data_IF_210408697399
#
_entry.id   IF_210408697399
#
_cell.length_a   1.000
_cell.length_b   1.000
_cell.length_c   1.000
_cell.angle_alpha   90.00
_cell.angle_beta   90.00
_cell.angle_gamma   90.00
#
_symmetry.space_group_name_H-M   'P 1'
#
loop_
_entity.id
_entity.type
_entity.pdbx_description
1 polymer ?
#
# COMPACT_ATOMS: atom_id res chain seq x y z
N UNK A 1 -42.64 -67.94 -34.96
CA UNK A 1 -43.25 -67.73 -33.79
C UNK A 1 -42.39 -67.04 -32.61
N UNK A 2 -41.57 -68.24 -32.16
CA UNK A 2 -40.71 -68.19 -30.94
C UNK A 2 -39.24 -67.11 -30.97
N UNK A 3 -38.87 -67.50 -32.00
CA UNK A 3 -36.97 -66.31 -32.62
C UNK A 3 -37.97 -65.31 -32.56
N UNK A 4 -39.25 -64.33 -33.30
CA UNK A 4 -39.14 -63.35 -33.34
C UNK A 4 -39.93 -62.61 -31.67
N UNK A 5 -39.93 -63.87 -30.82
CA UNK A 5 -40.54 -63.70 -29.00
C UNK A 5 -38.97 -63.57 -28.58
N UNK A 6 -38.15 -64.15 -29.13
CA UNK A 6 -36.80 -64.14 -28.41
C UNK A 6 -35.97 -62.52 -28.70
N UNK A 7 -35.92 -62.18 -30.21
CA UNK A 7 -35.41 -61.07 -30.56
C UNK A 7 -36.50 -60.00 -29.73
N UNK A 8 -37.29 -59.90 -29.96
CA UNK A 8 -38.21 -58.73 -28.95
C UNK A 8 -37.50 -58.33 -27.76
N UNK A 9 -37.65 -59.50 -26.75
CA UNK A 9 -37.50 -59.73 -25.20
C UNK A 9 -35.80 -59.13 -25.24
N UNK A 10 -34.79 -59.14 -26.61
CA UNK A 10 -33.38 -59.13 -26.15
C UNK A 10 -33.29 -57.81 -26.21
N UNK A 11 -34.33 -57.20 -27.33
CA UNK A 11 -34.51 -55.55 -27.77
C UNK A 11 -34.58 -54.74 -26.68
N UNK A 12 -35.70 -55.13 -26.14
CA UNK A 12 -36.45 -54.71 -24.89
C UNK A 12 -35.56 -54.55 -23.88
N UNK A 13 -34.76 -55.59 -22.97
CA UNK A 13 -33.77 -55.50 -22.00
C UNK A 13 -32.28 -54.93 -22.67
N UNK A 14 -32.43 -54.38 -23.67
CA UNK A 14 -31.32 -53.48 -24.54
C UNK A 14 -31.75 -52.05 -24.25
N UNK A 15 -32.95 -52.33 -24.99
CA UNK A 15 -33.10 -50.34 -24.70
C UNK A 15 -33.65 -50.41 -23.52
N UNK A 16 -33.43 -50.92 -22.43
CA UNK A 16 -33.84 -50.66 -20.89
C UNK A 16 -32.27 -50.01 -20.25
N UNK A 17 -31.32 -51.09 -20.83
CA UNK A 17 -29.88 -50.92 -20.58
C UNK A 17 -29.53 -49.85 -21.38
N UNK A 18 -30.28 -49.23 -21.88
CA UNK A 18 -29.64 -47.59 -22.88
C UNK A 18 -30.06 -46.51 -22.19
N UNK A 19 -31.68 -47.06 -21.84
CA UNK A 19 -32.32 -45.96 -20.85
C UNK A 19 -32.12 -45.77 -20.05
N UNK A 20 -31.47 -46.42 -18.80
CA UNK A 20 -30.72 -46.74 -17.44
C UNK A 20 -29.34 -45.47 -18.02
N UNK A 21 -28.75 -45.61 -18.83
CA UNK A 21 -27.09 -45.53 -19.30
C UNK A 21 -27.60 -44.05 -19.66
N UNK A 22 -28.49 -43.80 -20.66
CA UNK A 22 -28.45 -42.14 -20.81
C UNK A 22 -29.37 -41.49 -19.97
N UNK A 23 -29.92 -42.16 -18.72
CA UNK A 23 -30.67 -41.18 -17.20
C UNK A 23 -29.02 -41.12 -16.21
N UNK A 24 -28.47 -41.75 -16.32
CA UNK A 24 -27.12 -41.36 -15.75
C UNK A 24 -26.36 -40.27 -16.43
N UNK A 25 -26.18 -40.00 -17.96
CA UNK A 25 -25.69 -39.35 -18.33
C UNK A 25 -26.45 -37.80 -18.28
N UNK A 26 -27.75 -38.01 -18.30
CA UNK A 26 -28.56 -36.87 -18.25
C UNK A 26 -28.56 -36.03 -17.06
N UNK A 27 -28.54 -36.92 -15.77
CA UNK A 27 -28.10 -36.63 -14.13
C UNK A 27 -26.94 -35.67 -14.18
N UNK A 28 -25.60 -36.25 -14.38
CA UNK A 28 -24.32 -35.79 -14.25
C UNK A 28 -24.77 -34.58 -15.50
N UNK A 29 -25.11 -34.20 -16.82
CA UNK A 29 -25.23 -33.43 -17.22
C UNK A 29 -25.92 -32.10 -16.65
N UNK A 30 -26.72 -32.49 -15.91
CA UNK A 30 -27.23 -31.19 -15.19
C UNK A 30 -26.97 -31.24 -13.73
N UNK A 31 -26.15 -32.01 -13.13
CA UNK A 31 -25.07 -31.38 -12.62
C UNK A 31 -24.20 -30.63 -12.44
N UNK A 32 -23.50 -30.90 -13.56
CA UNK A 32 -22.48 -30.42 -14.51
C UNK A 32 -22.69 -28.81 -15.00
N UNK A 33 -24.11 -28.68 -15.35
CA UNK A 33 -24.46 -27.65 -15.78
C UNK A 33 -24.58 -26.53 -14.26
N UNK A 34 -25.35 -27.12 -13.60
CA UNK A 34 -25.72 -26.01 -11.95
C UNK A 34 -24.29 -25.85 -11.71
N UNK A 35 -23.14 -26.47 -11.47
CA UNK A 35 -21.65 -26.53 -11.06
C UNK A 35 -21.53 -24.74 -12.29
N UNK A 36 -21.72 -25.10 -13.74
CA UNK A 36 -21.22 -24.12 -14.31
C UNK A 36 -21.82 -22.87 -14.13
N UNK A 37 -23.04 -22.79 -13.69
CA UNK A 37 -23.63 -21.61 -13.40
C UNK A 37 -23.27 -21.37 -12.56
N UNK A 38 -23.07 -21.64 -11.54
CA UNK A 38 -22.90 -21.43 -10.20
C UNK A 38 -21.10 -20.46 -10.55
N UNK A 39 -20.34 -21.21 -10.98
CA UNK A 39 -19.14 -20.80 -11.00
C UNK A 39 -18.92 -19.44 -11.87
N UNK A 40 -19.64 -19.43 -12.80
CA UNK A 40 -20.04 -18.20 -13.73
C UNK A 40 -20.64 -17.24 -13.15
N UNK A 41 -21.29 -17.19 -12.14
CA UNK A 41 -21.42 -16.43 -11.32
C UNK A 41 -20.69 -15.99 -10.21
N UNK A 42 -19.83 -16.90 -9.33
CA UNK A 42 -18.64 -16.49 -9.12
C UNK A 42 -17.62 -15.68 -9.67
N UNK A 43 -17.51 -15.90 -11.01
CA UNK A 43 -16.63 -15.25 -12.01
C UNK A 43 -16.92 -13.89 -11.92
N UNK A 44 -18.33 -13.41 -11.92
CA UNK A 44 -18.73 -12.23 -12.63
C UNK A 44 -18.47 -11.71 -11.06
N UNK A 45 -19.37 -11.86 -10.24
CA UNK A 45 -18.77 -11.46 -9.09
C UNK A 45 -17.31 -10.89 -8.62
N UNK A 46 -16.21 -11.96 -9.08
CA UNK A 46 -14.90 -11.39 -8.66
C UNK A 46 -14.80 -10.78 -9.80
N UNK A 47 -15.12 -10.05 -10.88
CA UNK A 47 -14.86 -9.66 -11.77
C UNK A 47 -15.17 -7.88 -11.50
N UNK A 48 -16.26 -8.12 -11.08
CA UNK A 48 -16.48 -6.78 -10.27
C UNK A 48 -15.83 -6.32 -9.00
N UNK A 49 -15.59 -7.15 -8.06
CA UNK A 49 -14.66 -6.84 -7.17
C UNK A 49 -13.36 -6.57 -7.24
N UNK A 50 -12.86 -7.43 -8.67
CA UNK A 50 -11.63 -6.91 -9.31
C UNK A 50 -11.63 -4.88 -9.95
N UNK A 51 -12.65 -4.88 -10.58
CA UNK A 51 -12.68 -3.45 -11.24
C UNK A 51 -12.74 -2.48 -9.79
N UNK A 52 -13.51 -2.83 -9.09
CA UNK A 52 -13.79 -1.88 -7.85
C UNK A 52 -12.85 -1.63 -7.05
N UNK A 53 -12.06 -2.43 -7.01
CA UNK A 53 -10.54 -2.46 -6.15
C UNK A 53 -9.62 -1.67 -7.03
N UNK A 54 -9.31 -1.80 -8.37
CA UNK A 54 -8.61 -1.68 -9.65
C UNK A 54 -8.68 0.32 -9.85
N UNK A 55 -9.89 0.36 -9.57
CA UNK A 55 -10.67 1.83 -9.41
C UNK A 55 -10.56 2.75 -8.31
N UNK A 56 -9.93 2.10 -6.88
CA UNK A 56 -9.92 2.86 -5.68
C UNK A 56 -8.62 2.50 -5.65
N UNK A 57 -7.55 1.73 -6.27
CA UNK A 57 -6.21 1.75 -6.24
C UNK A 57 -6.01 3.28 -7.04
N UNK A 58 -6.63 3.26 -8.53
CA UNK A 58 -6.44 4.46 -9.57
C UNK A 58 -6.32 5.81 -8.63
N UNK A 59 -7.76 5.84 -7.97
CA UNK A 59 -8.25 6.86 -7.28
C UNK A 59 -6.83 7.35 -6.17
N UNK A 60 -6.91 6.17 -5.28
CA UNK A 60 -5.79 6.54 -4.13
C UNK A 60 -4.04 6.68 -4.38
N UNK A 61 -3.94 6.60 -5.93
CA UNK A 61 -2.75 6.88 -6.80
C UNK A 61 -2.84 8.47 -6.82
N UNK A 62 -3.53 8.06 -7.33
CA UNK A 62 -4.02 10.04 -8.34
C UNK A 62 -3.82 11.49 -7.33
N UNK A 63 -4.19 11.13 -5.74
CA UNK A 63 -4.72 11.13 -4.38
C UNK A 63 -2.87 11.25 -4.35
N UNK A 64 -2.57 10.64 -3.83
CA UNK A 64 -0.42 10.56 -3.03
C UNK A 64 0.03 11.43 -4.41
N UNK A 65 0.15 10.95 -5.87
CA UNK A 65 0.80 11.90 -6.77
C UNK A 65 0.40 13.32 -6.24
N UNK A 66 -0.85 13.92 -6.51
CA UNK A 66 -1.43 15.14 -6.77
C UNK A 66 -0.51 15.67 -5.21
N UNK A 67 -0.64 14.84 -4.26
CA UNK A 67 -0.34 15.50 -2.79
C UNK A 67 1.62 15.87 -2.99
N UNK A 68 1.70 14.82 -3.64
CA UNK A 68 3.36 14.51 -3.35
C UNK A 68 3.80 16.22 -4.44
N UNK A 69 2.97 16.08 -5.85
CA UNK A 69 3.60 17.38 -6.80
C UNK A 69 2.93 18.54 -5.80
N UNK A 70 2.30 19.02 -5.03
CA UNK A 70 2.21 19.93 -4.03
C UNK A 70 2.89 19.80 -3.22
N UNK A 71 3.70 19.04 -2.43
CA UNK A 71 4.38 18.92 -1.34
C UNK A 71 5.80 19.48 -2.21
N UNK A 72 6.25 18.83 -3.32
CA UNK A 72 7.44 18.64 -3.86
C UNK A 72 7.67 20.74 -4.34
N UNK A 73 6.50 21.25 -5.15
CA UNK A 73 6.25 22.11 -5.36
C UNK A 73 6.79 23.26 -4.21
N UNK A 74 6.26 23.02 -3.30
CA UNK A 74 6.05 24.02 -2.00
C UNK A 74 7.26 23.86 -1.90
N UNK A 75 8.47 22.55 -1.42
CA UNK A 75 9.66 22.39 -0.83
C UNK A 75 10.57 23.28 -1.96
N UNK A 76 10.16 23.39 -3.31
CA UNK A 76 11.11 23.82 -4.22
C UNK A 76 10.82 25.08 -4.06
N UNK A 77 9.97 25.71 -3.81
CA UNK A 77 9.76 27.50 -3.32
C UNK A 77 10.54 27.82 -2.24
N UNK A 78 10.00 27.01 -1.12
CA UNK A 78 10.59 26.85 0.49
C UNK A 78 12.02 26.79 0.11
N UNK A 79 13.12 26.09 -0.05
CA UNK A 79 14.26 26.21 -0.69
C UNK A 79 14.95 27.24 -1.35
N UNK A 80 14.33 27.58 -2.68
CA UNK A 80 14.86 28.37 -2.97
C UNK A 80 14.69 29.89 -2.26
N UNK A 81 14.54 30.10 -1.53
CA UNK A 81 14.22 31.08 -0.50
C UNK A 81 15.34 31.18 0.83
N UNK A 82 15.66 30.20 1.04
CA UNK A 82 16.73 29.61 1.48
C UNK A 82 18.30 30.13 1.07
N UNK A 83 19.01 30.07 1.72
CA UNK A 83 20.48 30.77 1.43
C UNK A 83 21.08 29.05 1.00
N UNK A 84 21.87 29.03 -0.11
CA UNK A 84 22.21 27.65 -1.03
C UNK A 84 23.42 26.80 0.46
N UNK A 85 23.92 27.66 0.74
CA UNK A 85 24.93 26.87 1.85
C UNK A 85 23.96 25.94 2.71
N UNK A 86 23.05 26.57 3.89
CA UNK A 86 22.12 26.34 4.19
C UNK A 86 21.18 25.44 3.71
N UNK A 87 20.65 25.18 2.73
CA UNK A 87 19.74 24.10 1.82
C UNK A 87 20.81 23.03 1.58
N UNK A 88 22.27 23.38 1.31
CA UNK A 88 23.07 22.28 0.99
C UNK A 88 23.30 20.92 2.21
N UNK A 89 23.30 21.67 3.59
CA UNK A 89 23.60 21.25 4.50
C UNK A 89 22.21 20.48 4.82
N UNK A 90 21.23 21.01 5.16
CA UNK A 90 19.63 20.04 5.23
C UNK A 90 19.86 19.06 4.22
N UNK A 91 20.14 19.04 2.81
CA UNK A 91 19.84 18.31 2.23
C UNK A 91 20.70 17.10 2.44
N UNK A 92 22.44 17.42 3.00
CA UNK A 92 23.02 16.38 3.03
C UNK A 92 22.90 15.63 4.49
N UNK A 93 22.09 16.40 5.44
CA UNK A 93 21.52 15.77 6.45
C UNK A 93 20.49 15.12 6.01
N UNK A 94 19.54 15.12 5.59
CA UNK A 94 18.11 14.57 4.77
C UNK A 94 18.77 13.21 3.93
N UNK A 95 19.72 13.22 3.44
CA UNK A 95 20.13 12.01 2.67
C UNK A 95 20.80 11.00 3.31
N UNK A 96 21.16 10.84 4.76
CA UNK A 96 20.98 10.36 5.62
C UNK A 96 20.25 9.35 6.58
N UNK A 97 18.67 9.88 5.98
CA UNK A 97 17.94 9.12 5.92
C UNK A 97 16.87 9.82 7.40
N UNK A 98 17.57 10.68 8.19
CA UNK A 98 16.83 11.52 9.32
C UNK A 98 15.74 12.65 8.33
N UNK A 99 15.72 13.30 8.84
CA UNK A 99 14.50 14.44 8.87
C UNK A 99 15.32 16.21 8.37
N UNK A 100 16.91 15.85 8.70
CA UNK A 100 17.89 16.93 8.11
C UNK A 100 17.53 18.15 8.95
N UNK A 101 16.39 18.42 9.59
CA UNK A 101 16.81 19.06 10.96
C UNK A 101 15.85 19.02 11.87
N UNK A 102 15.53 19.41 13.18
CA UNK A 102 14.53 19.27 14.16
C UNK A 102 14.40 20.35 15.00
N UNK A 103 13.59 20.52 15.59
CA UNK A 103 13.47 21.84 16.55
C UNK A 103 14.12 21.31 18.12
N UNK A 104 14.89 21.78 19.03
CA UNK A 104 15.03 21.86 20.43
C UNK A 104 13.91 21.99 21.11
N UNK A 105 13.42 20.81 21.76
CA UNK A 105 12.52 20.71 22.85
C UNK A 105 13.29 20.45 23.87
N UNK A 106 13.35 21.76 24.40
CA UNK A 106 14.35 21.52 26.14
C UNK A 106 15.24 21.53 25.82
N UNK A 107 16.28 20.15 26.42
CA UNK A 107 17.42 19.32 26.35
C UNK A 107 17.22 18.32 25.35
N UNK A 108 15.83 18.20 24.31
CA UNK A 108 15.71 17.53 23.17
C UNK A 108 16.17 17.63 22.31
N UNK A 109 16.85 16.27 21.41
CA UNK A 109 16.61 17.04 19.66
C UNK A 109 15.22 16.92 19.33
N UNK A 110 14.25 16.89 18.26
CA UNK A 110 13.29 17.04 17.73
C UNK A 110 13.79 15.84 16.29
N UNK A 111 14.54 15.91 15.94
CA UNK A 111 15.04 14.94 14.91
C UNK A 111 15.17 13.87 15.10
N UNK A 112 16.40 13.44 16.55
CA UNK A 112 16.48 12.18 16.51
C UNK A 112 16.06 11.62 18.25
N UNK A 113 15.12 13.08 18.39
CA UNK A 113 14.57 12.59 19.99
C UNK A 113 15.79 11.83 21.24
N UNK A 114 16.52 12.07 20.83
CA UNK A 114 17.74 11.66 22.55
C UNK A 114 18.02 13.62 22.81
N UNK A 115 18.08 12.78 24.43
CA UNK A 115 18.78 14.12 25.21
C UNK A 115 19.98 14.37 25.15
N UNK A 116 20.02 15.85 24.81
CA UNK A 116 21.55 16.71 24.63
C UNK A 116 22.53 16.53 26.07
N UNK A 117 23.36 16.15 26.22
CA UNK A 117 23.99 16.58 27.46
C UNK A 117 24.10 17.25 27.79
N UNK A 118 24.07 18.20 29.23
CA UNK A 118 24.14 19.36 29.82
C UNK A 118 25.15 20.38 29.34
N UNK A 119 26.40 19.91 29.07
CA UNK A 119 27.77 20.22 28.34
C UNK A 119 28.12 21.07 26.83
N UNK A 120 26.56 20.55 26.59
CA UNK A 120 26.72 20.13 24.32
C UNK A 120 25.42 21.23 25.06
N UNK A 121 24.51 21.24 25.67
CA UNK A 121 23.32 22.23 25.71
C UNK A 121 23.65 23.77 25.97
N UNK A 122 24.95 23.80 26.97
CA UNK A 122 24.83 24.88 27.42
C UNK A 122 25.86 25.90 26.61
N UNK A 123 26.18 24.72 25.57
CA UNK A 123 26.88 25.61 24.34
C UNK A 123 26.15 26.06 23.00
N UNK A 124 25.20 24.99 22.89
CA UNK A 124 23.85 25.04 22.02
C UNK A 124 23.36 26.90 22.73
N UNK A 125 22.98 26.62 23.63
CA UNK A 125 22.54 28.01 24.29
C UNK A 125 23.04 29.15 24.19
N UNK A 126 24.55 28.96 24.16
CA UNK A 126 25.14 30.08 24.51
C UNK A 126 25.58 30.76 22.70
N UNK A 127 25.13 29.77 21.90
CA UNK A 127 25.72 30.29 20.46
C UNK A 127 24.75 30.92 20.03
N UNK A 128 25.83 32.44 19.17
CA UNK A 128 24.45 33.02 18.71
C UNK A 128 23.45 32.75 18.18
N UNK A 129 22.68 33.97 18.07
CA UNK A 129 20.84 33.30 17.19
C UNK A 129 21.08 33.20 15.57
N UNK A 130 22.25 33.80 15.01
CA UNK A 130 22.91 33.59 13.57
C UNK A 130 23.44 32.18 13.62
N UNK A 131 23.78 31.96 14.78
CA UNK A 131 24.53 30.34 14.05
C UNK A 131 24.22 29.03 14.09
N UNK A 132 24.33 28.63 13.26
CA UNK A 132 23.85 27.09 12.49
C UNK A 132 24.49 25.88 13.48
N UNK A 133 23.61 25.66 14.60
CA UNK A 133 23.89 24.59 15.39
C UNK A 133 23.26 22.96 14.67
N UNK A 134 24.01 22.11 14.87
CA UNK A 134 24.12 20.59 15.19
C UNK A 134 23.41 19.78 15.89
N UNK A 135 22.78 18.99 16.18
CA UNK A 135 22.69 17.24 17.20
C UNK A 135 23.65 17.13 17.05
N UNK A 136 25.16 16.76 18.74
CA UNK A 136 25.66 15.68 18.48
C UNK A 136 25.73 14.41 18.11
N UNK A 137 24.19 14.11 18.28
CA UNK A 137 23.99 12.76 18.25
C UNK A 137 23.67 12.05 17.11
N UNK A 138 22.93 13.30 16.07
CA UNK A 138 22.63 12.98 14.79
C UNK A 138 22.97 13.95 13.74
N UNK A 139 23.38 14.68 13.89
CA UNK A 139 24.07 15.65 12.73
C UNK A 139 23.06 16.63 12.41
N UNK A 140 21.69 16.17 12.64
CA UNK A 140 20.88 17.52 12.00
C UNK A 140 21.08 18.64 12.85
N UNK A 141 19.85 19.79 12.06
CA UNK A 141 20.18 21.11 12.09
C UNK A 141 19.02 21.44 13.64
N UNK A 142 19.77 21.85 14.09
CA UNK A 142 18.88 22.41 15.49
C UNK A 142 18.31 23.49 15.36
N UNK A 143 16.82 23.98 15.42
CA UNK A 143 16.12 24.72 15.24
C UNK A 143 15.82 25.20 16.57
N UNK A 144 16.26 26.04 16.78
CA UNK A 144 16.35 27.20 17.83
C UNK A 144 15.58 28.15 17.90
N UNK A 145 13.80 27.89 17.71
CA UNK A 145 12.83 28.77 18.19
C UNK A 145 12.70 29.34 19.21
N UNK A 146 12.47 30.64 19.39
CA UNK A 146 12.00 31.26 20.59
C UNK A 146 10.98 30.46 21.52
N UNK A 147 11.30 30.45 22.77
CA UNK A 147 10.70 29.64 23.99
C UNK A 147 10.90 27.65 23.75
N UNK A 148 12.37 27.59 23.52
CA UNK A 148 12.42 26.43 23.92
C UNK A 148 13.12 26.14 25.21
N UNK A 149 12.95 26.77 25.95
CA UNK A 149 13.99 26.63 27.51
C UNK A 149 12.72 26.53 28.26
N UNK A 150 11.67 26.26 27.93
CA UNK A 150 10.54 25.90 29.15
C UNK A 150 10.32 24.07 28.24
#
# INVERSE_FOLDING_TARGET
MADLQHELDSLQRRQASLEDALLEVLERREELQAQQTAESRALQALRADLAAAQQALDEALAEIDQARHQHSSQRDMLTATLDPELAGLYERQRAGGGPGAGRLQGHRCGACRIEIGRGELAQISAAAEDEVVRCPECGAILLRLEGFEE
#
